data_IF_920297766099
#
_entry.id   IF_920297766099
#
_cell.length_a   1.000
_cell.length_b   1.000
_cell.length_c   1.000
_cell.angle_alpha   90.00
_cell.angle_beta   90.00
_cell.angle_gamma   90.00
#
_symmetry.space_group_name_H-M   'P 1'
#
loop_
_entity.id
_entity.type
_entity.pdbx_description
1 polymer ?
#
# COMPACT_ATOMS: atom_id res chain seq x y z
N UNK A 1 -4.94 12.13 14.87
CA UNK A 1 -4.44 11.97 14.01
C UNK A 1 -3.01 11.36 14.68
N UNK A 2 -2.67 10.14 13.58
CA UNK A 2 -0.98 9.75 13.92
C UNK A 2 0.17 11.01 13.47
N UNK A 3 0.92 10.57 14.43
CA UNK A 3 2.08 11.43 14.25
C UNK A 3 3.19 11.00 12.96
N UNK A 4 3.09 12.26 11.77
CA UNK A 4 3.57 12.21 10.72
C UNK A 4 5.05 10.82 10.95
N UNK A 5 5.94 10.72 11.80
CA UNK A 5 6.82 9.86 12.27
C UNK A 5 6.84 8.64 12.81
N UNK A 6 5.96 8.90 13.90
CA UNK A 6 5.44 7.66 14.15
C UNK A 6 4.54 6.74 13.41
N UNK A 7 3.98 7.30 12.14
CA UNK A 7 3.29 6.47 10.88
C UNK A 7 4.83 5.82 10.16
N UNK A 8 5.90 6.99 9.54
CA UNK A 8 6.68 6.25 9.51
C UNK A 8 7.38 5.09 9.57
N UNK A 9 7.64 4.78 10.83
CA UNK A 9 8.35 4.13 12.13
C UNK A 9 7.31 2.88 11.53
N UNK A 10 5.62 2.72 11.80
CA UNK A 10 4.62 1.84 11.88
C UNK A 10 4.86 1.54 10.22
N UNK A 11 5.06 1.99 9.45
CA UNK A 11 5.18 1.70 7.84
C UNK A 11 6.79 0.80 7.50
N UNK A 12 7.45 0.98 8.26
CA UNK A 12 8.99 0.18 8.28
C UNK A 12 8.95 -0.71 9.01
N UNK A 13 8.26 -0.62 10.32
CA UNK A 13 8.14 -1.89 10.87
C UNK A 13 6.72 -2.91 9.86
N UNK A 14 6.05 -2.55 9.36
CA UNK A 14 5.06 -3.32 8.56
C UNK A 14 5.83 -3.86 7.42
N UNK A 15 6.42 -3.28 6.64
CA UNK A 15 7.47 -4.02 5.91
C UNK A 15 8.66 -4.71 6.12
N UNK A 16 9.34 -4.75 7.29
CA UNK A 16 10.53 -5.39 7.60
C UNK A 16 9.49 -6.49 8.09
N UNK A 17 8.83 -6.56 8.91
CA UNK A 17 8.10 -8.20 9.39
C UNK A 17 7.48 -8.73 8.36
N UNK A 18 6.95 -8.06 7.21
CA UNK A 18 6.83 -8.85 6.07
C UNK A 18 7.75 -9.89 5.24
N UNK A 19 8.93 -8.77 4.96
CA UNK A 19 10.12 -9.22 4.34
C UNK A 19 11.17 -10.28 5.42
N UNK A 20 10.83 -10.38 6.54
CA UNK A 20 11.42 -11.26 7.15
C UNK A 20 9.81 -13.07 7.40
N UNK A 21 8.90 -12.54 6.27
CA UNK A 21 8.15 -13.81 6.38
C UNK A 21 6.93 -14.14 7.70
N UNK A 22 6.83 -13.27 8.55
CA UNK A 22 5.83 -13.44 9.63
C UNK A 22 4.69 -13.55 9.36
N UNK A 23 4.27 -14.20 10.19
CA UNK A 23 2.21 -14.30 9.87
C UNK A 23 1.80 -13.00 10.77
N UNK A 24 0.44 -12.68 10.21
CA UNK A 24 -0.19 -11.30 10.76
C UNK A 24 -0.03 -11.48 12.84
N UNK A 25 0.05 -11.85 13.43
CA UNK A 25 0.01 -12.18 14.92
C UNK A 25 1.74 -12.52 14.89
N UNK A 26 2.87 -12.75 14.23
CA UNK A 26 4.19 -12.41 14.55
C UNK A 26 4.63 -11.34 14.25
N UNK A 27 4.22 -10.38 13.52
CA UNK A 27 3.87 -9.36 12.75
C UNK A 27 3.72 -8.33 13.67
N UNK A 28 2.18 -8.01 14.56
CA UNK A 28 1.95 -7.71 15.49
C UNK A 28 2.45 -7.45 16.94
N UNK A 29 3.15 -8.76 17.21
CA UNK A 29 4.00 -8.92 18.44
C UNK A 29 5.07 -7.99 17.74
N UNK A 30 5.88 -7.86 16.83
CA UNK A 30 6.96 -7.84 16.23
C UNK A 30 6.51 -6.09 17.04
N UNK A 31 5.79 -5.35 16.29
CA UNK A 31 5.08 -4.06 16.50
C UNK A 31 5.27 -3.61 18.09
N UNK A 32 4.80 -4.14 18.85
CA UNK A 32 4.36 -4.39 20.22
C UNK A 32 5.86 -4.22 20.77
N UNK A 33 6.88 -4.82 20.34
CA UNK A 33 8.22 -5.46 20.74
C UNK A 33 9.25 -3.93 19.94
N UNK A 34 9.26 -4.03 19.17
CA UNK A 34 9.69 -2.75 18.78
C UNK A 34 9.35 -1.35 19.41
N UNK A 35 8.23 -1.12 19.35
CA UNK A 35 7.51 0.10 20.26
C UNK A 35 7.22 0.14 21.68
N UNK A 36 7.86 -1.10 22.19
CA UNK A 36 7.27 -0.81 23.68
C UNK A 36 7.57 -0.21 24.73
N UNK A 37 8.94 0.80 24.30
CA UNK A 37 9.31 1.95 25.15
C UNK A 37 8.83 3.31 24.82
N UNK A 38 7.92 3.21 23.67
CA UNK A 38 7.29 4.50 23.25
C UNK A 38 6.46 5.31 24.78
N UNK A 39 6.10 6.38 24.83
CA UNK A 39 5.35 7.13 25.70
C UNK A 39 4.66 8.25 24.86
N UNK A 40 3.27 8.06 24.32
CA UNK A 40 2.43 7.49 24.70
C UNK A 40 2.15 5.70 24.11
N UNK A 41 2.27 4.86 25.05
CA UNK A 41 2.33 3.25 24.22
C UNK A 41 1.42 3.10 23.17
N UNK A 42 1.41 2.28 22.15
CA UNK A 42 1.05 2.24 20.78
C UNK A 42 -0.16 2.21 20.88
N UNK A 43 -0.94 3.34 20.10
CA UNK A 43 -2.74 3.25 19.68
C UNK A 43 -3.28 2.57 19.19
N UNK A 44 -4.43 2.10 19.24
CA UNK A 44 -5.58 1.28 18.61
C UNK A 44 -5.31 1.93 17.07
N UNK A 45 -5.31 2.79 16.95
CA UNK A 45 -5.17 3.25 15.53
C UNK A 45 -3.87 3.08 14.84
N UNK A 46 -2.93 3.25 15.45
CA UNK A 46 -1.91 2.57 15.12
C UNK A 46 -1.36 1.40 14.89
N UNK A 47 -2.31 0.88 15.62
CA UNK A 47 -2.08 -0.97 15.53
C UNK A 47 -2.93 -1.59 13.95
N UNK A 48 -4.45 -0.16 14.00
CA UNK A 48 -5.04 -0.42 12.37
C UNK A 48 -3.85 0.25 11.33
N UNK A 49 -3.14 1.48 11.57
CA UNK A 49 -2.63 1.62 10.93
C UNK A 49 -1.64 0.71 10.03
N UNK A 50 -0.70 -0.02 10.89
CA UNK A 50 0.24 -1.14 11.06
C UNK A 50 -0.76 -2.31 10.16
N UNK A 51 -2.15 -2.74 10.68
CA UNK A 51 -2.39 -3.81 9.70
C UNK A 51 -2.45 -3.34 8.24
N UNK A 52 -3.32 -2.09 8.28
CA UNK A 52 -3.37 -1.74 6.93
C UNK A 52 -1.83 -1.77 5.91
N UNK A 53 -0.66 -0.82 6.31
CA UNK A 53 0.53 -1.04 6.18
C UNK A 53 0.71 -2.73 5.40
N UNK A 54 0.79 -3.66 6.69
CA UNK A 54 1.21 -4.48 6.55
C UNK A 54 0.77 -5.50 4.92
N UNK A 55 -0.93 -5.55 5.06
CA UNK A 55 -1.73 -5.81 4.21
C UNK A 55 -1.57 -5.25 2.99
N UNK A 56 -1.40 -4.06 2.49
CA UNK A 56 -0.93 -3.09 1.45
C UNK A 56 0.32 -3.78 1.11
N UNK A 57 1.30 -4.13 1.60
CA UNK A 57 2.86 -4.60 0.72
C UNK A 57 2.71 -5.86 0.93
N UNK A 58 1.56 -6.39 1.65
CA UNK A 58 1.62 -8.47 1.88
C UNK A 58 1.10 -8.34 -0.32
N UNK A 59 -0.22 -7.61 -0.62
CA UNK A 59 -1.00 -7.82 -1.53
C UNK A 59 0.18 -6.90 -2.73
N UNK A 60 1.02 -5.81 -2.33
CA UNK A 60 2.03 -5.59 -3.46
C UNK A 60 2.82 -6.15 -3.94
N UNK A 61 3.81 -7.00 -2.96
CA UNK A 61 4.57 -8.14 -3.37
C UNK A 61 4.27 -9.27 -4.14
N UNK A 62 2.92 -9.84 -3.65
CA UNK A 62 2.38 -11.13 -4.03
C UNK A 62 1.97 -10.68 -5.37
N UNK A 63 1.49 -9.60 -5.77
CA UNK A 63 0.69 -9.42 -7.10
C UNK A 63 1.64 -9.60 -8.60
N UNK A 64 1.10 -10.40 -9.08
CA UNK A 64 1.61 -10.70 -10.42
C UNK A 64 0.51 -10.23 -11.19
N UNK A 65 1.79 -8.75 -11.99
CA UNK A 65 1.95 -8.01 -13.46
C UNK A 65 2.12 -8.34 -14.28
N UNK A 66 1.96 -9.30 -15.69
CA UNK A 66 2.16 -10.06 -16.54
C UNK A 66 2.45 -8.95 -17.83
N UNK A 67 1.91 -7.61 -17.95
CA UNK A 67 1.39 -7.04 -19.12
C UNK A 67 0.64 -5.39 -18.84
N UNK A 68 0.77 -4.98 -19.76
CA UNK A 68 0.76 -3.36 -19.38
C UNK A 68 -1.18 -3.27 -19.75
N UNK A 69 -1.43 -4.06 -20.42
CA UNK A 69 -3.02 -4.32 -20.44
C UNK A 69 -3.52 -4.51 -19.03
N UNK A 70 -2.84 -5.74 -18.43
CA UNK A 70 -3.29 -5.91 -17.06
C UNK A 70 -3.15 -4.97 -16.38
N UNK A 71 -2.25 -4.19 -16.13
CA UNK A 71 -2.03 -2.82 -15.08
C UNK A 71 -2.99 -1.78 -15.57
N UNK A 72 -3.27 -1.55 -16.66
CA UNK A 72 -4.54 -0.90 -17.01
C UNK A 72 -5.65 -1.34 -16.59
N UNK A 73 -5.92 -2.78 -16.63
CA UNK A 73 -7.39 -2.98 -16.00
C UNK A 73 -7.11 -3.03 -14.37
N UNK A 74 -6.14 -3.17 -13.76
CA UNK A 74 -5.69 -2.83 -12.18
C UNK A 74 -6.19 -1.67 -12.01
N UNK A 75 -5.41 -0.60 -12.91
CA UNK A 75 -5.87 0.64 -12.25
C UNK A 75 -7.53 1.70 -13.08
N UNK A 76 -8.41 0.99 -13.43
CA UNK A 76 -9.55 1.33 -14.35
C UNK A 76 -8.77 2.10 -15.54
N UNK A 77 -7.72 1.79 -16.07
CA UNK A 77 -7.61 2.75 -17.45
C UNK A 77 -8.21 1.79 -18.47
N UNK A 78 -8.65 3.04 -19.36
CA UNK A 78 -8.89 2.35 -20.73
C UNK A 78 -7.66 1.51 -21.09
N UNK A 79 -8.38 0.28 -22.10
CA UNK A 79 -7.11 0.17 -22.88
C UNK A 79 -7.07 0.59 -24.35
N UNK A 80 -7.94 1.70 -24.66
CA UNK A 80 -7.54 2.39 -25.94
C UNK A 80 -6.80 3.58 -25.62
N UNK A 81 -6.43 3.69 -24.48
CA UNK A 81 -4.88 4.61 -23.71
C UNK A 81 -3.76 3.96 -24.12
N UNK A 82 -3.61 3.00 -24.48
CA UNK A 82 -2.31 1.90 -24.61
C UNK A 82 -1.72 3.10 -26.04
N UNK A 83 -1.90 3.45 -26.64
CA UNK A 83 -2.18 4.13 -28.18
C UNK A 83 -0.94 5.52 -27.99
N UNK A 84 -0.97 5.59 -26.72
CA UNK A 84 -0.78 7.22 -26.23
C UNK A 84 1.09 6.69 -26.16
N UNK A 85 2.22 7.76 -26.39
CA UNK A 85 3.17 7.89 -25.55
C UNK A 85 3.55 7.16 -24.28
N UNK A 86 4.50 7.03 -24.10
CA UNK A 86 4.95 6.32 -22.66
C UNK A 86 4.61 7.56 -21.60
N UNK A 87 5.01 8.76 -21.70
CA UNK A 87 5.15 9.59 -21.01
C UNK A 87 3.56 9.88 -20.77
N UNK A 88 2.25 10.32 -21.67
CA UNK A 88 1.09 9.97 -21.39
C UNK A 88 0.49 8.93 -20.66
N UNK A 89 1.17 7.46 -21.19
CA UNK A 89 1.27 6.10 -20.37
C UNK A 89 1.06 6.39 -18.70
N UNK A 90 1.95 6.95 -17.77
CA UNK A 90 2.70 7.17 -17.00
C UNK A 90 2.10 8.15 -16.39
N UNK A 91 1.60 9.49 -17.02
CA UNK A 91 0.86 10.36 -16.48
C UNK A 91 -0.45 9.75 -15.74
N UNK A 92 -1.06 9.01 -17.22
CA UNK A 92 -2.69 8.82 -16.62
C UNK A 92 -2.40 7.53 -15.63
N UNK A 93 -1.27 6.78 -15.26
CA UNK A 93 -1.65 5.75 -14.37
C UNK A 93 -0.98 6.14 -13.31
N UNK A 94 0.08 7.74 -13.11
CA UNK A 94 -0.08 8.22 -11.97
C UNK A 94 -1.63 8.75 -11.65
N UNK A 95 -2.44 9.49 -12.30
CA UNK A 95 -3.07 10.53 -12.15
C UNK A 95 -4.78 9.33 -11.20
N UNK A 96 -4.57 8.10 -12.44
CA UNK A 96 -5.75 7.04 -11.95
C UNK A 96 -5.32 6.75 -10.54
N UNK A 97 -3.61 6.05 -10.20
CA UNK A 97 -3.89 5.29 -9.08
C UNK A 97 -4.05 6.49 -7.72
N UNK A 98 -3.59 7.65 -7.69
CA UNK A 98 -3.27 8.38 -6.71
C UNK A 98 -5.47 9.23 -6.35
N UNK A 99 -6.19 9.22 -7.62
CA UNK A 99 -7.42 9.52 -7.19
C UNK A 99 -8.03 8.17 -6.54
N UNK A 100 -7.83 7.13 -6.99
CA UNK A 100 -8.55 5.47 -6.56
C UNK A 100 -7.53 5.84 -4.65
N UNK A 101 -6.34 6.14 -4.47
CA UNK A 101 -6.09 6.27 -3.44
C UNK A 101 -6.60 6.92 -2.62
N UNK A 102 -6.78 8.13 -2.61
CA UNK A 102 -7.56 9.43 -1.92
C UNK A 102 -9.03 8.55 -1.82
N UNK A 103 -10.08 8.24 -2.71
CA UNK A 103 -11.19 7.47 -2.65
C UNK A 103 -11.23 6.44 -1.40
N UNK A 104 -10.23 5.23 -1.51
CA UNK A 104 -10.03 4.16 -0.56
C UNK A 104 -8.95 4.70 1.00
N UNK A 105 -8.66 5.66 0.65
CA UNK A 105 -7.94 5.59 1.94
C UNK A 105 -8.28 7.15 2.77
N UNK A 106 -9.29 7.90 2.60
CA UNK A 106 -9.66 9.21 3.13
C UNK A 106 -9.97 8.71 4.74
N UNK A 107 -10.49 7.39 5.19
CA UNK A 107 -9.92 6.97 7.04
C UNK A 107 -9.49 5.94 6.87
N UNK A 108 -8.93 5.95 8.22
CA UNK A 108 -8.27 4.30 8.90
C UNK A 108 -9.09 3.34 8.61
N UNK A 109 -10.56 2.98 8.70
CA UNK A 109 -11.10 2.12 8.73
C UNK A 109 -10.97 1.79 7.31
N UNK A 110 -11.72 2.31 6.43
CA UNK A 110 -11.63 2.95 4.83
C UNK A 110 -10.14 2.66 4.58
N UNK A 111 -9.11 2.66 5.18
CA UNK A 111 -7.50 2.62 4.17
C UNK A 111 -6.98 0.85 4.70
N UNK A 112 -8.02 0.59 5.98
CA UNK A 112 -7.44 -0.66 6.50
C UNK A 112 -8.37 -1.65 5.51
N UNK A 113 -9.59 -1.45 5.13
CA UNK A 113 -10.26 -2.75 4.42
C UNK A 113 -9.73 -2.74 2.78
N UNK A 114 -9.33 -1.45 2.33
CA UNK A 114 -9.46 -1.36 0.99
C UNK A 114 -7.74 -1.63 0.56
N UNK A 115 -7.13 -1.62 1.97
CA UNK A 115 -5.61 -2.43 1.97
C UNK A 115 -4.86 -2.78 1.01
N UNK A 116 -5.93 -4.29 0.63
CA UNK A 116 -5.10 -5.30 -0.16
C UNK A 116 -5.12 -4.45 -1.58
N UNK A 117 -6.68 -3.83 -1.90
CA UNK A 117 -6.93 -3.24 -3.35
C UNK A 117 -5.70 -2.48 -3.89
N UNK A 118 -5.62 -1.41 -2.68
CA UNK A 118 -4.83 -0.33 -2.78
C UNK A 118 -3.17 -1.44 -3.40
N UNK A 119 -2.99 -2.13 -2.55
CA UNK A 119 -1.44 -2.78 -2.29
C UNK A 119 -1.66 -3.07 -4.44
N UNK A 120 -2.40 -3.68 -4.28
CA UNK A 120 -2.33 -4.30 -5.99
C UNK A 120 -2.30 -2.87 -6.64
N UNK A 121 -3.26 -2.16 -6.82
CA UNK A 121 -3.08 -0.70 -7.87
C UNK A 121 -2.02 -0.09 -7.34
N UNK A 122 -1.30 -0.17 -6.42
CA UNK A 122 0.55 0.60 -6.11
C UNK A 122 1.17 -0.54 -7.27
N UNK A 123 1.39 -1.91 -7.04
CA UNK A 123 1.87 -2.87 -8.16
C UNK A 123 2.00 -2.32 -9.54
N UNK A 124 0.76 -2.09 -9.91
CA UNK A 124 0.26 -1.88 -11.07
C UNK A 124 0.44 -0.62 -11.66
N UNK A 125 1.37 0.08 -10.88
CA UNK A 125 1.45 1.63 -11.06
C UNK A 125 2.98 1.14 -11.52
N UNK A 126 3.39 0.76 -10.45
CA UNK A 126 5.18 0.26 -10.30
C UNK A 126 5.82 0.14 -11.42
N UNK A 127 4.88 -0.99 -11.82
CA UNK A 127 4.47 -2.24 -13.34
C UNK A 127 4.67 -1.12 -14.78
N UNK A 128 4.13 -0.19 -14.87
CA UNK A 128 4.08 0.49 -15.68
C UNK A 128 4.98 1.47 -15.59
N UNK A 129 5.42 2.18 -14.41
CA UNK A 129 6.21 3.67 -14.58
C UNK A 129 7.96 2.65 -14.28
N UNK A 130 7.88 0.81 -14.29
CA UNK A 130 9.29 0.35 -14.00
C UNK A 130 10.00 0.92 -12.79
N UNK A 131 9.45 1.15 -11.89
CA UNK A 131 10.08 1.12 -10.55
C UNK A 131 9.80 -0.36 -9.55
#
# INVERSE_FOLDING_TARGET
>A
MVNQQRRAIIEGIALDSLLKGCTDSEAISMLFWKLSSLDPPVSYEEQLLFCAFYRIYESYLNAKITSTEKAFEILGISISKLNMSQSRIIKEAKLSYWKQYNELSHDLKKLLYHAYEIGRKKKALSYICKY
#
